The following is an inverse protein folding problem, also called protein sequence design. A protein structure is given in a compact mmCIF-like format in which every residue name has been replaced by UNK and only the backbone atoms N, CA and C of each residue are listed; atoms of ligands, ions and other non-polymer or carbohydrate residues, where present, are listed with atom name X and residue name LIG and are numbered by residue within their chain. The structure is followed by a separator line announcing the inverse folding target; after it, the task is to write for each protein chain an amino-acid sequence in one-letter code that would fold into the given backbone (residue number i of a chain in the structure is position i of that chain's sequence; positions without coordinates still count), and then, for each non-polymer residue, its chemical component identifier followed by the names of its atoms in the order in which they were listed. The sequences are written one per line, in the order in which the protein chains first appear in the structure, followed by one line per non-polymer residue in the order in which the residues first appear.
data_IF_053564172414
#
_entry.id   IF_053564172414
#
_cell.length_a   1.000
_cell.length_b   1.000
_cell.length_c   1.000
_cell.angle_alpha   90.00
_cell.angle_beta   90.00
_cell.angle_gamma   90.00
#
_symmetry.space_group_name_H-M   'P 1'
#
loop_
_entity.id
_entity.type
_entity.pdbx_description
1 polymer ?
#
# COMPACT_ATOMS: atom_id res chain seq x y z
N UNK A 1 -5.61 -19.97 -6.34
CA UNK A 1 -5.67 -19.69 -5.12
C UNK A 1 -5.58 -18.17 -4.48
N UNK A 2 -6.39 -17.71 -3.93
CA UNK A 2 -6.60 -16.42 -3.22
C UNK A 2 -5.17 -16.27 -2.25
N UNK A 3 -4.72 -15.80 -2.41
CA UNK A 3 -3.01 -15.22 -2.25
C UNK A 3 -3.30 -13.98 -1.06
N UNK A 4 -4.26 -14.44 -0.22
CA UNK A 4 -4.43 -13.57 0.93
C UNK A 4 -3.46 -13.74 2.55
N UNK A 5 -2.73 -12.70 3.56
CA UNK A 5 -2.13 -13.38 4.54
C UNK A 5 -2.58 -14.43 5.12
N UNK A 6 -3.73 -14.47 5.98
CA UNK A 6 -4.77 -15.65 6.35
C UNK A 6 -4.49 -17.04 5.68
N UNK A 7 -4.77 -17.14 4.44
CA UNK A 7 -4.63 -18.25 3.38
C UNK A 7 -3.03 -18.30 3.65
N UNK A 8 -2.05 -17.51 3.12
CA UNK A 8 -0.84 -17.88 2.93
C UNK A 8 -0.09 -18.26 4.93
N UNK A 9 -0.42 -17.79 5.56
CA UNK A 9 0.16 -18.03 7.02
C UNK A 9 -0.39 -19.43 7.47
N UNK A 10 -1.94 -19.96 6.97
CA UNK A 10 -2.20 -20.94 7.50
C UNK A 10 -1.89 -22.00 6.62
N UNK A 11 -1.53 -21.76 5.04
CA UNK A 11 -0.83 -22.99 4.44
C UNK A 11 0.50 -23.31 5.04
N UNK A 12 1.27 -22.12 5.20
CA UNK A 12 2.55 -22.49 5.97
C UNK A 12 2.72 -23.04 7.34
N UNK A 13 1.84 -23.22 8.13
CA UNK A 13 1.46 -23.32 9.09
C UNK A 13 2.47 -22.51 10.22
N UNK A 14 1.75 -21.52 9.83
CA UNK A 14 2.98 -20.10 10.55
C UNK A 14 2.51 -20.15 11.76
N UNK A 15 3.41 -20.19 13.18
CA UNK A 15 3.06 -20.20 14.56
C UNK A 15 4.10 -18.68 14.95
N UNK A 16 3.57 -18.06 16.30
CA UNK A 16 4.27 -17.24 16.39
C UNK A 16 5.09 -16.04 15.33
N UNK A 17 4.62 -15.99 14.40
CA UNK A 17 5.45 -15.55 13.35
C UNK A 17 4.91 -13.54 13.67
N UNK A 18 6.70 -12.83 13.31
CA UNK A 18 6.64 -11.91 13.43
C UNK A 18 6.07 -10.70 12.09
N UNK A 19 4.95 -10.14 11.86
CA UNK A 19 3.93 -9.45 10.93
C UNK A 19 4.81 -7.92 10.61
N UNK A 20 5.82 -7.64 9.45
CA UNK A 20 6.08 -6.21 9.40
C UNK A 20 5.26 -5.82 8.00
N UNK A 21 4.23 -4.53 8.28
CA UNK A 21 3.76 -4.24 7.06
C UNK A 21 4.05 -2.91 7.01
N UNK A 22 4.59 -2.29 5.71
CA UNK A 22 4.79 -1.01 5.18
C UNK A 22 3.78 -0.97 4.22
N UNK A 23 3.48 0.93 4.45
CA UNK A 23 2.28 1.54 3.73
C UNK A 23 0.85 0.64 3.77
N UNK A 24 0.40 0.24 2.44
CA UNK A 24 -0.76 -0.76 2.63
C UNK A 24 -0.66 -1.64 3.62
N UNK A 25 0.33 -2.74 3.04
CA UNK A 25 0.76 -3.82 4.19
C UNK A 25 0.69 -4.06 5.35
N UNK A 26 0.83 -2.37 6.18
CA UNK A 26 0.44 -2.14 7.31
C UNK A 26 -0.84 -2.17 7.62
N UNK A 27 -1.96 -1.69 6.59
CA UNK A 27 -3.45 -2.37 6.92
C UNK A 27 -3.65 -3.62 6.45
N UNK A 28 -3.03 -4.44 5.70
CA UNK A 28 -3.24 -6.03 5.80
C UNK A 28 -3.10 -6.43 7.25
N UNK A 29 -1.50 -5.97 7.71
CA UNK A 29 -1.09 -6.82 9.02
C UNK A 29 -2.69 -6.33 10.21
N UNK A 30 -2.59 -5.28 10.18
CA UNK A 30 -3.46 -4.78 11.09
C UNK A 30 -5.12 -5.56 10.77
N UNK A 31 -5.56 -5.57 9.64
CA UNK A 31 -6.61 -6.19 9.34
C UNK A 31 -6.89 -7.69 9.68
N UNK A 32 -5.81 -8.39 9.54
CA UNK A 32 -4.88 -9.78 10.06
C UNK A 32 -5.79 -10.14 11.08
N UNK A 33 -4.43 -8.92 12.21
CA UNK A 33 -4.50 -9.31 13.57
C UNK A 33 -5.85 -8.97 14.24
N UNK A 34 -6.75 -8.17 13.94
CA UNK A 34 -7.88 -7.81 14.52
C UNK A 34 -9.07 -8.79 14.14
N UNK A 35 -9.21 -9.57 12.86
CA UNK A 35 -10.00 -10.59 12.51
C UNK A 35 -9.65 -11.94 12.94
N UNK A 36 -8.39 -12.36 13.18
CA UNK A 36 -8.02 -13.89 13.17
C UNK A 36 -7.25 -13.42 14.93
N UNK A 37 -7.69 -15.04 15.69
CA UNK A 37 -6.89 -14.34 17.12
C UNK A 37 -5.95 -14.74 16.99
N UNK A 38 -5.17 -14.20 17.77
CA UNK A 38 -3.61 -13.36 18.16
C UNK A 38 -2.72 -15.06 18.37
N UNK A 39 -3.46 -15.85 18.40
CA UNK A 39 -2.40 -17.12 18.69
C UNK A 39 -1.11 -17.60 17.46
N UNK A 40 -1.39 -17.05 16.70
CA UNK A 40 -0.41 -17.44 15.22
C UNK A 40 0.72 -16.22 14.72
N UNK A 41 0.32 -15.06 16.15
CA UNK A 41 1.05 -13.51 15.68
C UNK A 41 1.59 -13.29 17.22
N UNK A 42 2.84 -13.31 17.01
CA UNK A 42 3.99 -12.91 18.27
C UNK A 42 4.05 -11.22 18.48
N UNK A 43 4.30 -10.93 17.02
CA UNK A 43 4.91 -9.47 17.06
C UNK A 43 4.37 -8.76 16.10
N UNK A 44 4.16 -7.28 15.71
CA UNK A 44 3.42 -6.80 14.46
C UNK A 44 4.75 -5.33 14.48
N UNK A 45 5.33 -4.95 13.39
CA UNK A 45 5.87 -3.85 12.86
C UNK A 45 4.93 -2.56 12.03
N UNK A 46 4.55 -1.66 12.34
CA UNK A 46 3.97 -0.72 10.97
C UNK A 46 4.83 0.23 10.64
N UNK A 47 5.41 0.30 9.40
CA UNK A 47 6.25 1.31 8.90
C UNK A 47 5.63 2.26 7.69
N UNK A 48 5.49 3.45 8.17
CA UNK A 48 4.88 4.54 7.13
C UNK A 48 3.67 3.77 6.92
N UNK A 49 3.33 3.17 7.48
CA UNK A 49 1.81 2.54 7.01
C UNK A 49 0.57 3.47 7.37
N UNK A 50 -0.91 3.31 6.30
CA UNK A 50 -2.00 3.73 6.06
C UNK A 50 -2.77 3.74 7.12
N UNK A 51 -2.96 2.91 8.29
CA UNK A 51 -3.86 3.12 9.56
C UNK A 51 -3.27 4.53 10.55
N UNK A 52 -4.62 5.12 11.28
CA UNK A 52 -5.90 4.47 11.07
C UNK A 52 -6.90 5.08 9.68
N UNK A 53 -6.69 6.10 9.48
CA UNK A 53 -7.43 6.41 7.91
C UNK A 53 -6.40 7.67 7.30
N UNK A 54 -6.45 7.31 5.98
CA UNK A 54 -5.89 8.37 5.32
C UNK A 54 -6.48 9.29 4.84
N UNK A 55 -8.24 9.17 4.29
CA UNK A 55 -8.79 9.85 3.83
C UNK A 55 -9.11 11.17 4.68
N UNK A 56 -9.73 12.20 4.32
CA UNK A 56 -10.50 13.02 4.84
C UNK A 56 -11.95 12.66 4.95
N UNK A 57 -12.44 12.85 6.27
CA UNK A 57 -13.74 12.82 6.56
C UNK A 57 -14.11 13.83 7.98
N UNK A 58 -15.05 14.05 8.48
CA UNK A 58 -15.61 14.65 9.57
C UNK A 58 -14.56 14.20 10.59
N UNK A 59 -14.63 12.90 11.23
CA UNK A 59 -13.86 12.36 11.72
C UNK A 59 -12.57 12.14 11.84
N UNK A 60 -11.79 12.72 10.52
CA UNK A 60 -10.27 12.64 10.29
C UNK A 60 -10.18 13.88 9.68
N UNK A 61 -10.36 15.31 10.13
CA UNK A 61 -10.35 16.24 9.37
C UNK A 61 -9.01 16.26 9.01
N UNK A 62 -7.57 16.04 9.53
CA UNK A 62 -6.60 16.12 8.97
C UNK A 62 -6.35 15.52 7.79
N UNK A 63 -7.45 14.62 7.31
CA UNK A 63 -6.84 13.96 6.52
C UNK A 63 -6.60 14.29 4.85
N UNK A 64 -6.01 13.15 3.61
CA UNK A 64 -5.80 13.96 2.33
C UNK A 64 -7.13 13.94 1.93
N UNK A 65 -7.47 15.18 0.78
CA UNK A 65 -9.13 14.91 0.28
C UNK A 65 -9.21 13.74 -1.02
N UNK A 66 -10.19 13.45 -1.03
CA UNK A 66 -10.44 12.25 -1.61
C UNK A 66 -10.62 12.02 -3.14
N UNK A 67 -9.90 13.24 -3.66
CA UNK A 67 -9.67 13.44 -4.92
C UNK A 67 -8.02 13.75 -5.21
N UNK A 68 -7.27 13.42 -4.13
CA UNK A 68 -5.78 12.76 -4.46
C UNK A 68 -5.77 11.34 -4.67
N UNK A 69 -6.60 10.40 -3.88
CA UNK A 69 -7.32 8.97 -4.17
C UNK A 69 -7.40 9.16 -5.29
N UNK A 70 -8.48 9.67 -6.29
CA UNK A 70 -9.31 9.90 -7.09
C UNK A 70 -8.35 9.78 -8.81
N UNK A 71 -7.47 10.82 -8.47
CA UNK A 71 -6.46 11.14 -9.50
C UNK A 71 -5.23 10.17 -9.46
N UNK A 72 -5.38 9.49 -8.41
CA UNK A 72 -4.17 8.01 -8.51
C UNK A 72 -5.19 6.82 -9.62
N UNK A 73 -6.26 6.98 -8.76
CA UNK A 73 -7.07 5.57 -9.54
C UNK A 73 -6.80 5.88 -11.19
N UNK A 74 -7.64 7.46 -11.41
CA UNK A 74 -7.57 7.43 -13.04
C UNK A 74 -6.49 7.48 -13.99
N UNK A 75 -5.29 8.28 -13.09
CA UNK A 75 -3.92 8.14 -13.62
C UNK A 75 -3.76 6.54 -14.30
N UNK A 76 -3.86 5.88 -12.66
CA UNK A 76 -3.45 4.53 -12.85
C UNK A 76 -4.34 3.92 -14.10
N UNK A 77 -6.09 4.14 -13.77
CA UNK A 77 -6.59 3.09 -15.08
C UNK A 77 -5.93 3.54 -16.65
N UNK A 78 -5.48 4.71 -17.07
CA UNK A 78 -5.69 5.99 -17.97
C UNK A 78 -4.15 5.79 -18.81
N UNK A 79 -3.21 6.16 -18.06
CA UNK A 79 -1.75 5.84 -18.10
C UNK A 79 -1.02 5.75 -17.28
N UNK A 80 -1.05 4.50 -16.58
CA UNK A 80 -0.14 4.01 -15.70
C UNK A 80 1.59 4.08 -15.51
N UNK A 81 1.98 4.44 -17.12
CA UNK A 81 3.61 4.90 -17.19
C UNK A 81 3.74 6.08 -16.56
N UNK A 82 2.73 6.93 -16.76
CA UNK A 82 2.83 8.73 -16.04
C UNK A 82 2.43 8.42 -15.32
N UNK A 83 2.29 7.61 -13.99
CA UNK A 83 1.42 7.86 -12.90
C UNK A 83 3.31 7.69 -11.72
N UNK A 84 4.37 7.18 -12.71
CA UNK A 84 5.68 7.06 -11.83
C UNK A 84 6.68 8.38 -12.19
N UNK A 85 6.85 9.61 -11.51
CA UNK A 85 7.15 10.93 -11.86
C UNK A 85 8.49 10.72 -10.71
N UNK A 86 9.41 11.83 -11.39
CA UNK A 86 10.11 12.83 -10.34
C UNK A 86 10.20 14.37 -10.24
N UNK A 87 9.53 14.80 -9.63
CA UNK A 87 8.43 15.82 -10.01
C UNK A 87 9.01 16.47 -8.59
N UNK A 88 9.79 16.88 -7.86
CA UNK A 88 10.22 17.61 -6.67
C UNK A 88 10.59 18.82 -7.55
N UNK A 89 10.31 19.86 -6.96
CA UNK A 89 10.40 21.15 -7.20
C UNK A 89 12.00 21.56 -6.64
N UNK A 90 12.49 22.36 -7.49
CA UNK A 90 13.92 22.41 -7.41
C UNK A 90 15.04 21.66 -7.76
N UNK A 91 14.85 20.03 -8.03
CA UNK A 91 15.51 19.08 -8.34
C UNK A 91 15.88 18.67 -9.60
N UNK A 92 16.81 19.11 -9.44
CA UNK A 92 17.70 18.52 -11.38
C UNK A 92 17.13 16.96 -11.85
N UNK A 93 16.84 16.91 -12.86
CA UNK A 93 16.60 15.48 -13.13
C UNK A 93 17.55 14.74 -13.10
N UNK A 94 17.38 13.32 -12.89
CA UNK A 94 18.75 12.48 -12.91
C UNK A 94 17.79 11.56 -13.99
N UNK A 95 18.29 11.31 -15.14
CA UNK A 95 17.67 10.65 -15.89
C UNK A 95 17.57 8.82 -15.31
N UNK A 96 18.81 8.80 -14.65
CA UNK A 96 18.93 6.97 -14.69
C UNK A 96 18.15 6.46 -13.55
N UNK A 97 17.48 7.63 -12.37
CA UNK A 97 16.72 7.63 -11.70
C UNK A 97 15.36 7.39 -11.84
N UNK A 98 15.24 8.05 -12.29
CA UNK A 98 13.83 8.18 -13.21
C UNK A 98 13.49 6.98 -14.29
N UNK A 99 14.18 6.14 -15.03
CA UNK A 99 14.20 5.04 -16.11
C UNK A 99 14.12 3.68 -14.75
N UNK A 100 14.91 3.81 -13.76
CA UNK A 100 15.23 3.00 -12.86
C UNK A 100 13.80 2.86 -11.62
N UNK A 101 12.98 3.97 -11.54
CA UNK A 101 12.13 4.21 -10.98
C UNK A 101 10.42 4.02 -11.94
N UNK A 102 10.36 4.16 -13.07
CA UNK A 102 9.18 3.57 -13.54
C UNK A 102 9.35 2.43 -14.01
N UNK A 103 10.72 1.65 -14.17
CA UNK A 103 11.00 -0.09 -14.74
C UNK A 103 10.29 -0.53 -13.69
N UNK A 104 11.04 -0.20 -11.74
CA UNK A 104 10.27 -0.90 -10.47
C UNK A 104 8.62 -0.68 -10.74
N UNK A 105 8.41 0.52 -10.97
CA UNK A 105 6.81 0.78 -10.98
C UNK A 105 6.05 0.32 -12.13
N UNK A 106 6.83 -0.35 -13.40
CA UNK A 106 5.93 -0.84 -14.23
C UNK A 106 5.90 -2.61 -13.69
N UNK A 107 7.11 -3.23 -13.34
CA UNK A 107 7.03 -4.30 -12.72
C UNK A 107 5.78 -5.09 -11.95
N UNK A 108 5.79 -4.01 -11.14
CA UNK A 108 4.52 -4.34 -10.61
C UNK A 108 3.05 -4.67 -10.79
N UNK A 109 2.33 -5.57 -10.48
CA UNK A 109 0.53 -6.19 -11.08
C UNK A 109 -0.30 -4.36 -11.08
N UNK A 110 -0.94 -3.98 -11.90
CA UNK A 110 -1.59 -3.33 -11.59
C UNK A 110 -2.49 -3.22 -11.34
N UNK A 111 -3.69 -4.36 -10.80
CA UNK A 111 -4.30 -5.18 -10.22
C UNK A 111 -3.85 -4.62 -8.74
N UNK A 112 -2.92 -5.04 -8.31
CA UNK A 112 -2.33 -4.93 -6.61
C UNK A 112 -2.54 -3.11 -6.75
N UNK A 113 -1.53 -2.40 -7.60
CA UNK A 113 -1.82 -0.90 -7.21
C UNK A 113 -2.83 -0.66 -7.04
N UNK A 114 -3.91 -0.56 -7.95
CA UNK A 114 -5.48 -0.06 -8.07
C UNK A 114 -5.77 -0.53 -6.63
N UNK A 115 -5.84 -1.89 -6.28
CA UNK A 115 -6.34 -2.31 -4.38
C UNK A 115 -5.72 -1.73 -3.69
N UNK A 116 -4.35 -1.01 -3.74
CA UNK A 116 -3.93 -0.14 -2.59
C UNK A 116 -3.96 1.33 -2.21
N UNK A 117 -4.61 1.68 -3.46
CA UNK A 117 -5.30 3.19 -3.23
C UNK A 117 -6.64 3.13 -3.00
N UNK A 118 -7.11 1.97 -3.03
CA UNK A 118 -8.74 1.92 -2.95
C UNK A 118 -8.38 1.41 -1.03
N UNK A 119 -7.71 0.86 -0.42
CA UNK A 119 -7.07 0.71 1.04
C UNK A 119 -6.95 1.98 1.46
N UNK A 120 -6.77 2.69 1.12
CA UNK A 120 -6.09 3.97 1.57
C UNK A 120 -7.26 5.24 2.13
N UNK A 121 -8.23 4.56 1.05
CA UNK A 121 -9.73 5.94 1.38
C UNK A 121 -10.33 5.12 2.19
#
# INVERSE_FOLDING_TARGET
MPTTLPALTAHLDLKNAIHVGHSTGGGEVVRYIARRCESRVSKAALLSAVPPLMVKTAANPGGLPKEVFDGHQAQLATNRAQSYGYNRPGVKPLQGVIWNWWRQGMMGGANTVFREVTLSQ
#
